data_IF_812773900878
#
_entry.id   IF_812773900878
#
_cell.length_a   1.000
_cell.length_b   1.000
_cell.length_c   1.000
_cell.angle_alpha   90.00
_cell.angle_beta   90.00
_cell.angle_gamma   90.00
#
_symmetry.space_group_name_H-M   'P 1'
#
loop_
_entity.id
_entity.type
_entity.pdbx_description
1 polymer ?
#
# COMPACT_ATOMS: atom_id res chain seq x y z
N UNK A 1 -45.80 -13.29 41.47
CA UNK A 1 -46.82 -14.83 41.02
C UNK A 1 -46.35 -14.94 40.04
N UNK A 2 -46.17 -16.17 39.37
CA UNK A 2 -45.67 -17.41 39.73
C UNK A 2 -45.07 -18.41 39.19
N UNK A 3 -43.67 -19.13 39.66
CA UNK A 3 -43.24 -20.06 39.16
C UNK A 3 -43.88 -21.05 38.91
N UNK A 4 -43.33 -22.09 37.19
CA UNK A 4 -43.67 -23.40 36.99
C UNK A 4 -43.06 -23.58 36.27
N UNK A 5 -41.82 -24.52 36.40
CA UNK A 5 -42.21 -26.34 37.36
C UNK A 5 -42.67 -27.05 36.47
N UNK A 6 -42.03 -27.95 35.99
CA UNK A 6 -42.05 -29.52 35.40
C UNK A 6 -42.58 -29.70 34.39
N UNK A 7 -41.50 -30.84 33.43
CA UNK A 7 -41.86 -32.22 33.19
C UNK A 7 -40.82 -33.16 33.14
N UNK A 8 -40.32 -33.48 33.92
CA UNK A 8 -39.13 -34.58 33.90
C UNK A 8 -39.91 -36.34 33.51
N UNK A 9 -39.67 -36.93 32.25
CA UNK A 9 -40.20 -38.53 31.70
C UNK A 9 -39.42 -38.91 32.06
N UNK A 10 -38.20 -39.30 32.86
CA UNK A 10 -37.50 -41.00 32.70
C UNK A 10 -38.44 -42.42 32.24
N UNK A 11 -37.81 -42.74 30.89
CA UNK A 11 -38.36 -43.95 30.26
C UNK A 11 -36.86 -44.81 30.32
N UNK A 12 -36.70 -45.88 30.98
CA UNK A 12 -35.65 -46.43 30.92
C UNK A 12 -35.64 -47.83 30.24
N UNK A 13 -35.07 -47.50 28.75
CA UNK A 13 -35.03 -48.69 27.58
C UNK A 13 -34.19 -49.23 27.50
N UNK A 14 -33.88 -50.11 27.94
CA UNK A 14 -32.80 -51.36 27.76
C UNK A 14 -31.40 -51.31 26.79
N UNK A 15 -29.99 -51.14 27.56
CA UNK A 15 -28.97 -51.38 26.34
C UNK A 15 -28.95 -52.91 25.92
N UNK A 16 -29.03 -52.61 24.64
CA UNK A 16 -28.66 -53.80 23.95
C UNK A 16 -27.73 -53.16 23.39
N UNK A 17 -26.01 -53.56 23.71
CA UNK A 17 -24.95 -54.01 23.90
C UNK A 17 -24.46 -54.11 22.37
N UNK A 18 -24.99 -53.70 21.27
CA UNK A 18 -23.99 -53.44 19.69
C UNK A 18 -23.17 -53.23 19.51
N UNK A 19 -21.75 -53.82 19.82
CA UNK A 19 -20.10 -53.55 19.80
C UNK A 19 -20.89 -53.10 17.98
N UNK A 20 -20.96 -52.50 17.39
CA UNK A 20 -21.46 -51.89 16.01
C UNK A 20 -19.56 -51.10 16.50
N UNK A 21 -18.30 -51.85 15.67
CA UNK A 21 -16.88 -51.32 15.98
C UNK A 21 -17.16 -49.94 14.61
N UNK A 22 -17.62 -48.90 14.98
CA UNK A 22 -17.45 -47.75 14.11
C UNK A 22 -16.00 -47.51 13.51
N UNK A 23 -15.96 -47.78 11.80
CA UNK A 23 -14.23 -47.70 11.40
C UNK A 23 -13.82 -46.80 12.03
N UNK A 24 -12.48 -47.30 11.99
CA UNK A 24 -11.41 -45.93 12.27
C UNK A 24 -11.50 -45.21 10.92
N UNK A 25 -11.43 -43.91 11.31
CA UNK A 25 -11.32 -42.71 10.46
C UNK A 25 -12.39 -42.09 9.80
N UNK A 26 -13.39 -42.12 10.44
CA UNK A 26 -14.81 -41.20 10.16
C UNK A 26 -14.21 -39.52 10.57
N UNK A 27 -14.29 -39.27 9.25
CA UNK A 27 -13.60 -37.32 9.31
C UNK A 27 -15.28 -36.61 9.57
N UNK A 28 -15.24 -36.34 11.07
CA UNK A 28 -16.33 -35.63 11.77
C UNK A 28 -16.09 -34.08 11.10
N UNK A 29 -17.60 -33.24 10.40
CA UNK A 29 -17.18 -32.14 10.07
C UNK A 29 -17.65 -30.89 10.94
N UNK A 30 -16.69 -30.34 11.79
CA UNK A 30 -17.57 -29.20 12.62
C UNK A 30 -17.39 -27.52 12.07
N UNK A 31 -18.50 -26.95 11.76
CA UNK A 31 -18.83 -25.61 11.28
C UNK A 31 -19.25 -24.38 12.35
N UNK A 32 -18.57 -23.39 12.25
CA UNK A 32 -18.96 -22.41 12.64
C UNK A 32 -19.46 -20.82 11.68
N UNK A 33 -20.68 -20.38 11.86
CA UNK A 33 -20.73 -19.06 11.32
C UNK A 33 -19.63 -17.95 11.67
N UNK A 34 -18.83 -17.17 10.80
CA UNK A 34 -18.00 -16.44 11.03
C UNK A 34 -18.26 -15.13 11.35
N UNK A 35 -19.46 -15.05 10.53
CA UNK A 35 -19.55 -13.49 9.85
C UNK A 35 -20.90 -13.59 9.48
N UNK A 36 -21.84 -12.64 9.81
CA UNK A 36 -23.36 -12.48 9.02
C UNK A 36 -23.02 -10.90 8.93
N UNK A 37 -23.52 -11.19 7.52
CA UNK A 37 -23.34 -9.67 6.85
C UNK A 37 -25.25 -9.02 6.15
N UNK A 38 -25.51 -8.04 6.65
CA UNK A 38 -26.51 -7.33 6.20
C UNK A 38 -26.33 -6.25 5.45
N UNK A 39 -27.06 -6.82 4.26
CA UNK A 39 -26.66 -5.93 3.23
C UNK A 39 -28.29 -4.87 2.64
N UNK A 40 -28.12 -3.76 2.41
CA UNK A 40 -29.01 -2.67 2.27
C UNK A 40 -29.77 -3.11 0.78
N UNK A 41 -29.28 -3.85 -0.06
CA UNK A 41 -29.87 -4.19 -1.21
C UNK A 41 -29.60 -5.58 -1.75
N UNK A 42 -30.51 -6.31 -2.29
CA UNK A 42 -30.56 -7.63 -3.25
C UNK A 42 -29.23 -8.07 -3.42
N UNK A 43 -28.21 -9.08 -3.27
CA UNK A 43 -26.90 -9.34 -3.81
C UNK A 43 -27.39 -9.86 -4.98
N UNK A 44 -26.61 -9.86 -6.13
CA UNK A 44 -26.62 -10.25 -7.38
C UNK A 44 -25.20 -11.44 -7.52
N UNK A 45 -24.49 -11.30 -7.21
CA UNK A 45 -23.35 -12.23 -7.08
C UNK A 45 -22.25 -12.14 -6.15
N UNK A 46 -21.35 -12.78 -5.65
CA UNK A 46 -20.33 -12.74 -4.65
C UNK A 46 -18.85 -13.18 -5.45
N UNK A 47 -17.90 -12.68 -4.96
CA UNK A 47 -16.04 -13.36 -5.41
C UNK A 47 -15.40 -13.24 -4.07
N UNK A 48 -14.45 -13.85 -4.06
CA UNK A 48 -13.36 -13.59 -2.96
C UNK A 48 -12.22 -13.38 -3.32
N UNK A 49 -11.24 -12.43 -2.78
CA UNK A 49 -9.96 -12.38 -3.43
C UNK A 49 -9.53 -13.57 -2.95
N UNK A 50 -7.95 -13.70 -3.94
CA UNK A 50 -7.21 -14.83 -3.61
C UNK A 50 -6.25 -14.97 -2.33
N UNK A 51 -5.73 -13.93 -1.93
CA UNK A 51 -5.06 -13.34 -0.80
C UNK A 51 -6.33 -13.69 0.51
N UNK A 52 -7.27 -14.00 0.27
CA UNK A 52 -8.65 -14.13 1.44
C UNK A 52 -8.88 -13.23 2.23
N UNK A 53 -8.28 -11.70 2.00
CA UNK A 53 -8.28 -10.71 2.46
C UNK A 53 -9.81 -9.99 2.18
N UNK A 54 -10.14 -10.04 1.22
CA UNK A 54 -11.70 -9.57 0.65
C UNK A 54 -12.55 -10.41 0.21
N UNK A 55 -13.57 -10.14 0.38
CA UNK A 55 -15.20 -10.52 -0.11
C UNK A 55 -15.92 -9.20 -0.68
N UNK A 56 -16.57 -9.70 -2.36
CA UNK A 56 -16.61 -8.78 -2.82
C UNK A 56 -18.31 -9.41 -3.05
N UNK A 57 -18.77 -8.22 -2.87
CA UNK A 57 -20.62 -8.56 -2.93
C UNK A 57 -21.38 -7.54 -3.88
N UNK A 58 -21.94 -7.97 -5.70
CA UNK A 58 -22.33 -7.36 -6.43
C UNK A 58 -23.68 -6.90 -5.92
N UNK A 59 -23.99 -5.38 -6.35
CA UNK A 59 -25.70 -5.38 -6.07
C UNK A 59 -25.86 -4.38 -7.07
N UNK A 60 -26.89 -4.01 -7.11
CA UNK A 60 -27.71 -3.03 -8.14
C UNK A 60 -27.01 -2.01 -8.33
N UNK A 61 -26.22 -1.45 -8.74
CA UNK A 61 -25.42 -0.33 -9.19
C UNK A 61 -23.74 0.08 -8.06
N UNK A 62 -23.84 -1.16 -7.72
CA UNK A 62 -22.58 -1.44 -7.01
C UNK A 62 -22.14 -2.45 -6.62
N UNK A 63 -20.32 -2.58 -6.46
CA UNK A 63 -19.64 -3.49 -5.57
C UNK A 63 -19.50 -3.04 -3.97
N UNK A 64 -19.66 -4.08 -2.88
CA UNK A 64 -19.26 -3.35 -1.55
C UNK A 64 -18.18 -4.76 -1.14
N UNK A 65 -17.28 -4.21 -0.97
CA UNK A 65 -16.09 -4.89 -0.63
C UNK A 65 -15.58 -5.11 1.01
N UNK A 66 -16.11 -6.38 1.45
CA UNK A 66 -15.98 -6.48 3.01
C UNK A 66 -14.58 -6.79 3.27
N UNK A 67 -13.96 -6.96 4.44
CA UNK A 67 -13.04 -7.87 4.51
C UNK A 67 -13.41 -9.14 5.29
N UNK A 68 -12.79 -10.07 4.58
CA UNK A 68 -13.29 -11.40 5.33
C UNK A 68 -12.74 -11.91 6.50
N UNK A 69 -12.06 -10.71 7.01
CA UNK A 69 -11.66 -11.04 8.91
C UNK A 69 -13.23 -11.13 9.61
N UNK A 70 -14.02 -9.45 9.28
CA UNK A 70 -14.97 -9.20 9.96
C UNK A 70 -14.79 -7.85 9.72
N UNK A 71 -15.93 -7.48 9.91
CA UNK A 71 -16.61 -5.70 9.82
C UNK A 71 -17.70 -4.98 9.21
N UNK A 72 -17.64 -3.91 8.78
CA UNK A 72 -18.27 -3.45 7.99
C UNK A 72 -17.09 -3.61 6.59
N UNK A 73 -18.06 -2.78 5.23
CA UNK A 73 -17.86 -2.34 3.76
C UNK A 73 -16.69 -1.36 3.95
N UNK A 74 -15.78 -1.80 3.69
CA UNK A 74 -14.33 -1.03 3.54
C UNK A 74 -14.65 -0.17 1.77
N UNK A 75 -15.09 -0.21 1.29
CA UNK A 75 -15.50 0.13 -0.07
C UNK A 75 -16.57 0.14 -1.25
N UNK A 76 -17.26 0.58 -1.43
CA UNK A 76 -18.16 0.95 -2.48
C UNK A 76 -17.96 1.64 -3.68
N UNK A 77 -17.96 0.51 -4.92
CA UNK A 77 -17.41 0.29 -6.13
C UNK A 77 -18.87 0.79 -7.04
N UNK A 78 -18.70 2.30 -7.49
CA UNK A 78 -20.25 1.91 -8.55
C UNK A 78 -19.51 1.47 -9.65
N UNK A 79 -20.59 0.60 -9.88
CA UNK A 79 -21.14 -0.31 -11.60
C UNK A 79 -21.87 0.25 -11.77
N UNK A 80 -22.53 0.07 -13.52
CA UNK A 80 -23.16 -0.11 -14.40
C UNK A 80 -24.44 -0.99 -13.20
N UNK A 81 -25.60 -0.86 -13.27
CA UNK A 81 -27.21 -1.12 -12.38
C UNK A 81 -27.37 -2.57 -13.45
N UNK A 82 -26.93 -2.10 -14.88
CA UNK A 82 -27.40 -3.61 -15.85
C UNK A 82 -26.37 -5.13 -15.26
N UNK A 83 -25.27 -4.80 -14.25
CA UNK A 83 -24.34 -5.43 -13.82
C UNK A 83 -24.62 -6.54 -13.02
N UNK A 84 -24.92 -8.06 -13.51
CA UNK A 84 -25.74 -9.64 -13.01
C UNK A 84 -24.53 -10.68 -12.48
N UNK A 85 -23.25 -10.55 -12.88
CA UNK A 85 -22.02 -11.53 -12.67
C UNK A 85 -20.69 -10.77 -11.74
N UNK A 86 -20.57 -11.64 -10.92
CA UNK A 86 -19.33 -10.57 -9.81
C UNK A 86 -17.88 -12.04 -10.47
N UNK A 87 -16.52 -12.06 -10.44
CA UNK A 87 -15.59 -12.92 -10.53
C UNK A 87 -14.60 -12.36 -10.30
N UNK A 88 -13.26 -12.90 -9.50
CA UNK A 88 -12.30 -12.89 -9.48
C UNK A 88 -10.91 -13.55 -10.43
N UNK A 89 -10.46 -12.33 -11.10
CA UNK A 89 -8.84 -12.67 -11.24
C UNK A 89 -7.85 -12.99 -10.70
N UNK A 90 -7.92 -14.60 -9.90
CA UNK A 90 -6.41 -14.76 -9.16
C UNK A 90 -5.18 -14.00 -9.59
N UNK A 91 -4.87 -14.64 -11.56
CA UNK A 91 -3.48 -14.11 -11.80
C UNK A 91 -3.58 -12.50 -12.46
N UNK A 92 -4.34 -11.90 -12.33
CA UNK A 92 -4.50 -10.50 -12.73
C UNK A 92 -4.62 -9.62 -11.32
N UNK A 93 -5.16 -9.86 -10.43
CA UNK A 93 -5.53 -9.26 -9.11
C UNK A 93 -6.88 -8.84 -9.34
N UNK A 94 -7.85 -8.71 -9.88
CA UNK A 94 -8.78 -7.69 -10.70
C UNK A 94 -10.27 -8.77 -10.58
N UNK A 95 -11.41 -7.45 -10.41
CA UNK A 95 -12.74 -8.32 -10.26
C UNK A 95 -12.78 -8.28 -11.93
N UNK A 96 -13.48 -8.84 -12.41
CA UNK A 96 -14.59 -9.20 -13.61
C UNK A 96 -15.91 -9.15 -13.67
N UNK A 97 -16.68 -8.17 -14.30
CA UNK A 97 -18.01 -8.32 -13.83
C UNK A 97 -19.01 -8.19 -15.76
N UNK A 98 -19.50 -8.62 -15.58
CA UNK A 98 -20.42 -9.28 -16.27
C UNK A 98 -22.20 -8.59 -16.61
N UNK A 99 -22.99 -7.73 -17.66
CA UNK A 99 -24.11 -7.92 -17.74
C UNK A 99 -24.60 -9.12 -18.79
N UNK A 100 -25.14 -10.01 -18.69
CA UNK A 100 -25.27 -10.97 -19.72
C UNK A 100 -26.60 -10.12 -20.93
N UNK A 101 -27.82 -9.18 -20.05
CA UNK A 101 -28.28 -8.50 -20.97
C UNK A 101 -27.94 -7.59 -21.78
N UNK A 102 -27.20 -6.76 -21.02
CA UNK A 102 -26.45 -5.57 -21.58
C UNK A 102 -25.03 -5.94 -22.59
N UNK A 103 -24.35 -6.99 -22.81
CA UNK A 103 -23.78 -7.76 -23.49
C UNK A 103 -22.50 -7.19 -22.89
N UNK A 104 -22.04 -6.52 -21.86
CA UNK A 104 -20.71 -6.10 -21.64
C UNK A 104 -20.00 -6.53 -20.38
N UNK A 105 -18.44 -6.27 -20.78
CA UNK A 105 -17.76 -6.96 -19.75
C UNK A 105 -17.23 -5.62 -19.00
N UNK A 106 -16.61 -5.72 -17.77
CA UNK A 106 -16.02 -4.96 -17.39
C UNK A 106 -14.88 -5.55 -16.48
N UNK A 107 -13.67 -4.98 -16.37
CA UNK A 107 -12.68 -5.18 -15.68
C UNK A 107 -12.16 -4.35 -14.54
N UNK A 108 -11.98 -4.57 -13.69
CA UNK A 108 -11.76 -3.61 -12.23
C UNK A 108 -10.36 -3.98 -11.67
N UNK A 109 -9.41 -2.95 -12.27
CA UNK A 109 -8.05 -3.53 -11.32
C UNK A 109 -8.51 -3.08 -9.72
N UNK A 110 -7.75 -3.80 -8.95
CA UNK A 110 -7.86 -3.07 -7.44
C UNK A 110 -6.61 -3.13 -7.23
N UNK A 111 -6.65 -1.90 -6.45
CA UNK A 111 -5.02 -0.90 -5.46
C UNK A 111 -5.89 -0.64 -4.31
N UNK A 112 -4.75 -1.07 -3.85
CA UNK A 112 -4.57 -0.71 -2.44
C UNK A 112 -4.28 0.67 -2.16
N UNK A 113 -5.07 1.58 -1.53
CA UNK A 113 -4.01 2.84 -1.10
C UNK A 113 -3.91 2.67 -0.02
N UNK A 114 -2.60 3.27 0.31
CA UNK A 114 -1.76 3.09 1.68
C UNK A 114 -1.02 4.63 1.89
N UNK A 115 -1.89 4.39 3.44
CA UNK A 115 -1.56 5.80 3.98
C UNK A 115 -0.10 5.98 4.12
N UNK A 116 0.56 6.98 3.75
CA UNK A 116 2.06 7.28 3.81
C UNK A 116 2.66 8.67 4.50
N UNK A 117 2.77 8.40 5.76
CA UNK A 117 3.83 9.56 6.62
C UNK A 117 4.21 10.03 5.57
N UNK A 118 3.79 11.70 5.54
CA UNK A 118 5.30 12.09 4.64
C UNK A 118 5.64 13.58 5.18
N UNK A 119 5.02 13.26 6.53
CA UNK A 119 5.41 15.17 7.70
C UNK A 119 6.71 15.08 7.76
N UNK A 120 7.23 16.33 7.80
CA UNK A 120 8.79 17.06 8.57
C UNK A 120 9.80 16.08 7.50
N UNK A 121 9.27 15.23 6.12
CA UNK A 121 10.00 14.95 5.09
C UNK A 121 10.30 16.43 4.46
N UNK A 122 11.84 16.66 3.39
CA UNK A 122 12.20 17.05 2.74
C UNK A 122 11.24 16.94 1.48
N UNK A 123 10.53 18.05 0.78
CA UNK A 123 9.86 17.77 -0.76
C UNK A 123 10.17 18.93 -1.44
N UNK A 124 9.82 18.70 -2.70
CA UNK A 124 9.50 19.26 -4.22
C UNK A 124 8.38 19.78 -4.16
N UNK A 125 7.68 21.29 -5.30
CA UNK A 125 6.85 21.69 -5.06
C UNK A 125 5.09 22.18 -3.79
N UNK A 126 4.35 22.76 -3.96
CA UNK A 126 3.59 23.08 -3.59
C UNK A 126 3.45 22.15 -2.02
N UNK A 127 3.55 22.76 -0.79
CA UNK A 127 3.26 22.22 0.61
C UNK A 127 1.78 21.82 0.47
N UNK A 128 0.84 22.43 -0.34
CA UNK A 128 -0.13 21.78 -0.25
C UNK A 128 -1.38 21.71 -1.57
N UNK A 129 -0.49 20.87 -2.51
CA UNK A 129 -0.39 20.06 -3.39
C UNK A 129 -1.40 18.99 -3.46
N UNK A 130 -2.76 18.77 -4.61
CA UNK A 130 -3.22 17.89 -4.36
C UNK A 130 -3.06 16.37 -4.95
N UNK A 131 -1.63 16.05 -5.33
CA UNK A 131 -1.30 15.16 -5.68
C UNK A 131 -0.04 15.08 -4.95
N UNK A 132 0.18 13.97 -3.88
CA UNK A 132 1.63 13.45 -3.15
C UNK A 132 2.18 12.36 -4.47
N UNK A 133 3.31 12.50 -4.60
CA UNK A 133 4.07 11.74 -5.11
C UNK A 133 5.15 11.30 -3.90
N UNK A 134 4.99 10.18 -3.66
CA UNK A 134 6.19 9.80 -2.62
C UNK A 134 7.25 8.17 -3.64
N UNK A 135 8.45 8.57 -3.02
CA UNK A 135 9.49 7.69 -3.91
C UNK A 135 10.56 6.86 -2.62
N UNK A 136 10.04 5.87 -2.46
CA UNK A 136 10.47 4.62 -1.67
C UNK A 136 11.88 4.87 -2.34
N UNK A 137 13.24 4.94 -2.13
CA UNK A 137 14.45 5.26 -2.80
C UNK A 137 15.72 4.71 -1.83
N UNK A 138 16.85 4.14 -2.87
CA UNK A 138 17.93 3.89 -1.85
C UNK A 138 19.00 4.76 -2.79
N UNK A 139 20.50 5.64 -2.02
CA UNK A 139 21.47 6.35 -2.79
C UNK A 139 22.49 5.23 -3.71
N UNK A 140 22.55 3.92 -3.57
CA UNK A 140 23.34 2.87 -4.05
C UNK A 140 22.56 2.34 -5.63
N UNK A 141 21.21 2.61 -5.42
CA UNK A 141 20.18 1.77 -6.55
C UNK A 141 20.57 2.58 -7.68
N UNK A 142 20.89 1.66 -8.69
CA UNK A 142 20.67 2.40 -10.03
C UNK A 142 19.82 3.14 -10.92
N UNK A 143 18.67 2.22 -10.27
CA UNK A 143 17.66 2.35 -10.61
C UNK A 143 16.56 3.73 -10.23
N UNK A 144 17.15 3.84 -9.29
CA UNK A 144 16.69 5.34 -8.50
C UNK A 144 17.63 6.57 -9.20
N UNK A 145 18.83 6.31 -9.33
CA UNK A 145 19.63 7.15 -10.06
C UNK A 145 18.75 7.97 -10.98
N UNK A 146 18.67 6.69 -11.92
CA UNK A 146 17.96 6.65 -13.43
C UNK A 146 16.25 7.49 -13.25
N UNK A 147 15.62 7.26 -12.09
CA UNK A 147 14.41 8.11 -12.21
C UNK A 147 14.56 9.70 -12.31
N UNK A 148 15.53 10.56 -11.54
CA UNK A 148 15.53 11.75 -11.51
C UNK A 148 15.16 12.53 -12.79
N UNK A 149 15.72 12.17 -14.04
CA UNK A 149 15.31 12.95 -14.85
C UNK A 149 14.14 13.00 -15.23
N UNK A 150 13.48 11.60 -14.78
CA UNK A 150 12.04 11.57 -15.28
C UNK A 150 11.08 12.35 -14.04
N UNK A 151 11.50 12.67 -12.51
CA UNK A 151 10.81 13.17 -11.81
C UNK A 151 10.72 14.54 -11.78
N UNK A 152 12.27 15.04 -12.60
CA UNK A 152 12.12 16.63 -13.04
C UNK A 152 11.53 16.45 -14.14
N UNK A 153 11.28 15.78 -15.26
CA UNK A 153 10.00 16.25 -15.91
C UNK A 153 8.43 16.06 -15.55
N UNK A 154 8.04 15.11 -14.84
CA UNK A 154 6.84 15.44 -14.38
C UNK A 154 6.72 16.50 -13.30
N UNK A 155 7.60 16.82 -12.42
CA UNK A 155 7.46 17.95 -11.96
C UNK A 155 7.61 19.52 -12.65
N UNK A 156 7.83 19.69 -13.29
CA UNK A 156 7.59 21.03 -14.58
C UNK A 156 6.59 20.44 -15.39
N UNK A 157 5.83 19.35 -15.82
CA UNK A 157 4.85 19.56 -16.48
C UNK A 157 3.14 19.64 -15.32
N UNK A 158 3.58 19.58 -13.61
CA UNK A 158 2.55 19.80 -13.17
C UNK A 158 3.03 21.10 -12.18
N UNK A 159 3.65 21.66 -12.10
CA UNK A 159 4.44 22.82 -11.24
C UNK A 159 3.48 23.03 -10.04
N UNK A 160 2.20 23.03 -10.14
CA UNK A 160 1.37 23.59 -9.11
C UNK A 160 0.38 22.48 -8.46
N UNK A 161 0.70 21.41 -8.79
CA UNK A 161 -0.36 20.22 -8.98
C UNK A 161 0.30 19.22 -8.13
N UNK A 162 1.71 19.14 -8.29
CA UNK A 162 2.50 18.04 -7.50
C UNK A 162 3.31 18.11 -6.61
N UNK A 163 3.17 17.46 -5.23
CA UNK A 163 4.52 17.61 -4.19
C UNK A 163 5.17 16.26 -4.42
N UNK A 164 6.45 16.49 -4.90
CA UNK A 164 7.54 15.20 -4.27
C UNK A 164 8.00 15.12 -2.92
N UNK A 165 8.03 13.70 -2.44
CA UNK A 165 8.38 13.56 -1.21
C UNK A 165 9.56 11.97 -1.39
N UNK A 166 10.42 12.37 -0.97
CA UNK A 166 11.51 11.46 -1.03
C UNK A 166 11.70 10.62 0.37
N UNK A 167 11.20 8.80 0.67
CA UNK A 167 11.56 8.37 1.55
C UNK A 167 12.80 7.20 1.74
N UNK A 168 13.11 6.99 2.42
CA UNK A 168 14.57 6.59 2.70
C UNK A 168 14.20 4.76 2.55
N UNK A 169 14.82 3.84 1.89
CA UNK A 169 14.67 2.60 2.17
C UNK A 169 15.81 1.87 1.45
N UNK A 170 16.96 2.33 2.04
CA UNK A 170 18.15 1.73 2.20
C UNK A 170 18.42 0.12 2.45
N UNK A 171 18.95 -0.31 1.00
CA UNK A 171 18.80 -1.56 0.94
C UNK A 171 20.06 -2.61 1.41
N UNK A 172 19.98 -3.96 1.90
CA UNK A 172 20.75 -3.99 3.33
C UNK A 172 21.55 -5.00 2.51
N UNK A 173 22.28 -5.02 1.14
CA UNK A 173 23.30 -5.34 0.37
C UNK A 173 23.84 -3.73 -0.03
N UNK A 174 23.22 -2.67 -0.01
CA UNK A 174 23.84 -1.17 -0.21
C UNK A 174 24.69 -0.69 1.01
N UNK A 175 25.97 -1.26 1.20
CA UNK A 175 26.58 -0.55 2.49
C UNK A 175 26.41 0.91 2.84
N UNK A 176 26.71 1.37 2.11
CA UNK A 176 26.54 3.12 1.87
C UNK A 176 25.17 3.69 1.79
N UNK A 177 24.15 3.20 1.32
CA UNK A 177 22.80 3.53 1.26
C UNK A 177 22.45 4.03 2.25
N UNK A 178 22.36 4.02 3.52
CA UNK A 178 21.73 4.34 4.96
C UNK A 178 22.39 5.27 5.02
N UNK A 179 23.99 5.37 5.34
CA UNK A 179 24.68 6.70 5.57
C UNK A 179 24.30 7.74 4.48
N UNK A 180 24.29 7.77 3.64
CA UNK A 180 24.01 8.72 2.53
C UNK A 180 22.28 9.52 2.66
N UNK A 181 21.81 8.33 3.07
CA UNK A 181 20.02 8.65 3.44
C UNK A 181 20.31 9.76 4.67
N UNK A 182 21.30 9.64 5.58
CA UNK A 182 21.66 9.98 6.66
C UNK A 182 22.24 11.76 6.43
N UNK A 183 22.76 11.57 5.66
CA UNK A 183 23.87 12.51 5.09
C UNK A 183 22.79 13.50 4.67
N UNK A 184 21.78 13.13 3.52
CA UNK A 184 20.88 13.96 3.05
C UNK A 184 19.65 14.56 4.16
N UNK A 185 19.86 13.62 4.94
CA UNK A 185 18.72 14.44 5.77
C UNK A 185 19.35 15.22 6.80
N UNK A 186 20.61 15.06 7.01
CA UNK A 186 21.43 16.22 8.15
C UNK A 186 21.52 17.55 7.17
N UNK A 187 21.68 17.35 5.79
CA UNK A 187 22.44 19.05 5.13
C UNK A 187 20.54 19.28 5.10
N UNK A 188 19.02 18.72 5.33
CA UNK A 188 18.31 19.14 5.31
C UNK A 188 17.91 20.16 6.16
N UNK A 189 18.69 20.11 7.24
CA UNK A 189 18.81 21.12 8.42
C UNK A 189 19.37 22.41 7.89
N UNK A 190 20.02 22.47 7.02
CA UNK A 190 20.42 23.18 6.11
C UNK A 190 19.99 24.02 4.99
N UNK A 191 18.76 23.85 4.69
CA UNK A 191 18.21 23.79 3.04
C UNK A 191 18.71 23.29 2.14
N UNK A 192 19.75 21.77 2.66
CA UNK A 192 21.13 21.60 1.66
C UNK A 192 20.24 20.13 0.85
N UNK A 193 19.23 19.89 1.07
CA UNK A 193 18.70 18.55 0.75
C UNK A 193 18.72 18.43 -0.15
N UNK A 194 18.10 18.99 -1.73
CA UNK A 194 17.93 18.55 -2.81
C UNK A 194 19.30 18.65 -3.58
N UNK A 195 20.17 19.69 -3.13
CA UNK A 195 22.10 19.54 -4.38
C UNK A 195 22.37 18.05 -3.43
N UNK A 196 22.55 17.72 -2.26
CA UNK A 196 23.10 16.45 -1.59
C UNK A 196 22.87 15.18 -2.15
N UNK A 197 21.02 15.49 -2.38
CA UNK A 197 20.21 14.48 -3.14
C UNK A 197 20.60 14.19 -4.49
N UNK A 198 21.11 15.12 -5.17
CA UNK A 198 21.65 14.50 -6.87
C UNK A 198 23.06 14.21 -6.60
N UNK A 199 23.80 14.81 -6.32
CA UNK A 199 25.28 14.92 -6.00
C UNK A 199 25.43 13.52 -5.25
N UNK A 200 24.71 12.71 -4.32
CA UNK A 200 24.57 11.36 -4.08
C UNK A 200 24.34 10.52 -5.02
N UNK A 201 23.65 10.69 -5.85
CA UNK A 201 23.03 10.00 -7.04
C UNK A 201 24.20 10.56 -8.32
N UNK A 202 24.61 11.42 -8.62
CA UNK A 202 25.68 11.53 -9.49
C UNK A 202 27.00 10.82 -9.27
N UNK A 203 27.38 10.15 -7.66
CA UNK A 203 28.07 9.42 -7.60
C UNK A 203 28.00 8.31 -7.04
N UNK A 204 26.49 7.73 -7.61
CA UNK A 204 26.08 6.37 -6.32
C UNK A 204 27.24 5.30 -6.37
N UNK A 205 28.30 4.80 -7.53
CA UNK A 205 28.78 4.02 -8.35
C UNK A 205 30.20 3.81 -7.06
N UNK A 206 30.58 5.29 -6.19
CA UNK A 206 31.57 5.83 -5.64
C UNK A 206 31.03 6.10 -4.07
N UNK A 207 30.42 5.58 -3.92
CA UNK A 207 29.80 6.16 -2.69
C UNK A 207 30.38 5.86 -1.67
N UNK A 208 30.95 5.99 -0.16
CA UNK A 208 31.88 5.83 0.74
C UNK A 208 31.91 6.91 1.45
N UNK A 209 31.83 6.48 2.87
CA UNK A 209 32.17 7.69 4.12
C UNK A 209 32.81 8.85 3.70
N UNK A 210 33.90 8.54 3.15
CA UNK A 210 34.78 10.11 2.39
C UNK A 210 33.93 10.75 1.15
N UNK A 211 33.29 9.73 0.52
CA UNK A 211 32.75 10.83 -0.49
C UNK A 211 31.48 11.75 -0.30
N UNK A 212 30.93 10.74 0.89
CA UNK A 212 29.83 11.37 1.37
C UNK A 212 30.32 12.62 1.80
N UNK A 213 31.30 12.41 2.40
CA UNK A 213 32.06 14.21 3.32
C UNK A 213 32.19 15.07 2.00
N UNK A 214 32.73 14.55 1.45
CA UNK A 214 33.39 15.40 -0.07
C UNK A 214 32.31 15.89 -0.77
N UNK A 215 31.08 15.35 -0.82
CA UNK A 215 29.85 15.87 -1.73
C UNK A 215 29.39 16.75 -0.34
N UNK A 216 29.68 16.77 0.51
CA UNK A 216 29.06 17.59 1.39
C UNK A 216 29.82 19.00 1.67
N UNK A 217 31.10 19.14 1.62
CA UNK A 217 31.84 20.04 1.46
C UNK A 217 32.15 20.92 0.21
N UNK A 218 31.62 19.96 -0.71
CA UNK A 218 31.36 20.93 -2.01
C UNK A 218 30.23 21.67 -2.13
N UNK A 219 29.40 21.19 -1.50
CA UNK A 219 28.26 21.68 -1.46
C UNK A 219 28.15 23.13 -0.45
N UNK A 220 29.23 23.09 0.60
CA UNK A 220 29.29 24.73 1.19
C UNK A 220 28.24 24.16 2.28
N UNK A 221 27.71 22.96 3.04
CA UNK A 221 27.39 23.01 4.01
C UNK A 221 28.25 22.63 5.12
N UNK A 222 27.68 23.32 6.21
CA UNK A 222 28.62 23.76 7.56
C UNK A 222 28.96 22.00 7.87
N UNK A 223 29.91 22.01 7.95
CA UNK A 223 30.34 20.64 7.97
C UNK A 223 30.41 20.25 9.69
N UNK A 224 30.84 20.95 10.40
CA UNK A 224 31.14 20.74 11.89
C UNK A 224 29.32 20.31 12.55
N UNK A 225 28.73 21.41 11.88
CA UNK A 225 26.62 21.10 11.98
C UNK A 225 26.38 19.90 11.60
N UNK A 226 26.61 19.81 10.74
CA UNK A 226 26.07 18.57 9.52
C UNK A 226 26.90 17.12 10.16
N UNK A 227 28.15 16.82 10.52
CA UNK A 227 28.94 15.97 11.11
C UNK A 227 27.46 15.69 12.52
N UNK A 228 27.18 16.66 13.53
CA UNK A 228 26.14 16.72 14.79
C UNK A 228 24.79 16.33 14.23
N UNK A 229 24.74 16.64 13.51
CA UNK A 229 23.12 16.15 12.70
C UNK A 229 23.08 14.80 11.74
N UNK A 230 24.21 14.19 11.39
CA UNK A 230 24.30 13.34 10.82
C UNK A 230 24.56 11.87 12.55
N UNK A 231 25.21 12.38 13.60
CA UNK A 231 25.32 11.86 14.56
C UNK A 231 23.90 11.66 15.70
N UNK A 232 23.05 12.80 14.89
CA UNK A 232 21.37 13.09 15.76
C UNK A 232 20.62 12.03 15.70
N UNK A 233 20.33 10.83 16.75
CA UNK A 233 19.35 9.83 16.38
C UNK A 233 18.11 10.12 15.98
N UNK A 234 17.52 11.37 15.89
CA UNK A 234 16.64 12.03 15.25
C UNK A 234 16.16 11.94 13.78
N UNK A 235 18.04 11.94 12.91
CA UNK A 235 18.06 12.20 11.64
C UNK A 235 17.72 9.94 11.10
N UNK A 236 18.88 9.70 12.20
CA UNK A 236 18.52 8.08 11.77
C UNK A 236 17.04 7.23 12.38
N UNK A 237 16.23 8.01 13.24
CA UNK A 237 15.11 7.84 13.10
C UNK A 237 14.01 8.00 12.03
N UNK A 238 13.98 9.17 11.24
CA UNK A 238 13.32 9.07 9.77
C UNK A 238 13.94 8.52 9.06
N UNK A 239 15.18 7.63 9.09
CA UNK A 239 15.25 7.14 8.09
C UNK A 239 14.67 5.47 8.21
N UNK A 240 14.49 5.19 9.60
CA UNK A 240 13.94 4.07 10.24
C UNK A 240 12.54 3.99 10.23
N UNK A 241 11.93 5.53 10.38
CA UNK A 241 10.36 5.86 10.13
C UNK A 241 10.10 4.96 8.28
N UNK A 242 10.61 5.94 7.56
CA UNK A 242 10.54 5.70 6.01
C UNK A 242 10.71 4.17 5.80
N UNK A 243 11.44 3.24 6.29
CA UNK A 243 11.84 1.76 6.64
C UNK A 243 10.31 1.11 6.86
N UNK A 244 9.93 1.55 8.15
CA UNK A 244 8.83 0.45 8.60
C UNK A 244 7.53 1.23 7.62
N UNK A 245 7.61 2.55 7.09
CA UNK A 245 6.20 3.24 6.07
C UNK A 245 6.71 2.06 4.87
N UNK A 246 7.57 1.83 4.39
CA UNK A 246 7.61 1.36 3.03
C UNK A 246 7.41 -0.33 3.85
N UNK A 247 7.82 -1.02 4.02
CA UNK A 247 7.02 -2.61 4.72
C UNK A 247 5.16 -2.09 4.75
N UNK A 248 5.10 -1.13 5.23
CA UNK A 248 3.38 -1.60 5.48
C UNK A 248 3.05 -1.34 4.39
N UNK A 249 3.60 -0.25 3.29
CA UNK A 249 3.08 0.02 1.93
C UNK A 249 3.69 -1.88 1.15
N UNK A 250 4.20 -2.35 1.40
CA UNK A 250 4.53 -3.68 0.52
C UNK A 250 5.14 -3.50 -0.27
N UNK A 251 6.48 -2.31 0.29
CA UNK A 251 7.53 -2.38 -0.88
C UNK A 251 9.05 -3.36 -0.85
N UNK A 252 8.84 -3.64 -1.88
CA UNK A 252 10.16 -4.99 -1.85
C UNK A 252 11.07 -4.57 -2.56
N UNK A 253 11.47 -3.27 -2.64
CA UNK A 253 12.53 -2.95 -3.85
C UNK A 253 12.95 -1.73 -3.85
N UNK A 254 13.41 -0.92 -4.29
CA UNK A 254 13.95 0.44 -5.09
C UNK A 254 14.02 0.62 -6.41
N UNK A 255 13.80 1.55 -6.91
CA UNK A 255 12.29 2.33 -6.60
C UNK A 255 11.33 2.15 -6.57
N UNK A 256 10.33 2.79 -5.75
CA UNK A 256 9.28 1.86 -5.43
C UNK A 256 8.10 3.18 -5.17
N UNK A 257 7.28 3.98 -6.45
CA UNK A 257 7.18 4.55 -6.49
C UNK A 257 5.49 4.91 -5.80
N UNK A 258 4.96 6.34 -4.74
CA UNK A 258 3.14 6.27 -4.61
C UNK A 258 3.02 7.26 -4.96
N UNK A 259 1.71 7.39 -5.94
CA UNK A 259 0.80 8.67 -6.04
C UNK A 259 -0.61 8.83 -5.19
N UNK A 260 -0.22 9.44 -4.57
CA UNK A 260 -1.65 9.53 -3.03
C UNK A 260 -1.50 8.31 -2.57
N UNK A 261 -0.43 7.28 -2.30
CA UNK A 261 -0.79 6.31 -1.76
C UNK A 261 -0.87 5.32 -2.62
N UNK A 262 -1.06 5.26 -3.97
CA UNK A 262 -1.19 4.19 -4.52
C UNK A 262 0.28 3.66 -5.50
N UNK A 263 0.43 2.81 -5.76
CA UNK A 263 1.58 2.23 -6.26
C UNK A 263 1.85 2.18 -8.08
N UNK A 264 2.46 3.45 -8.06
CA UNK A 264 2.26 3.63 -10.50
C UNK A 264 3.09 2.18 -10.31
N UNK A 265 2.26 1.32 -11.53
CA UNK A 265 2.37 0.28 -11.80
C UNK A 265 3.67 0.67 -13.05
N UNK A 266 3.17 1.42 -14.19
CA UNK A 266 3.57 1.94 -15.29
C UNK A 266 4.37 3.35 -14.99
N UNK A 267 6.02 2.83 -15.01
CA UNK A 267 7.14 3.97 -14.49
C UNK A 267 7.66 4.60 -15.68
N UNK A 268 6.67 4.98 -16.80
CA UNK A 268 6.92 6.32 -17.91
C UNK A 268 6.53 7.63 -17.64
N UNK A 269 6.57 8.35 -18.26
CA UNK A 269 6.33 9.78 -18.48
C UNK A 269 4.33 9.62 -18.13
N UNK A 270 4.23 9.09 -19.28
CA UNK A 270 2.85 8.48 -19.44
C UNK A 270 2.11 7.76 -18.07
N UNK A 271 2.85 6.92 -17.86
CA UNK A 271 2.58 6.18 -16.08
C UNK A 271 2.07 7.41 -15.81
N UNK A 272 3.17 8.54 -15.18
CA UNK A 272 2.98 9.60 -14.10
C UNK A 272 1.56 10.72 -14.52
N UNK A 273 1.65 11.00 -15.70
CA UNK A 273 0.69 11.53 -16.11
C UNK A 273 -0.71 11.17 -16.07
N UNK A 274 -0.87 10.11 -16.41
CA UNK A 274 -2.63 9.37 -16.49
C UNK A 274 -2.83 9.10 -14.81
N UNK A 275 -1.83 8.90 -14.20
CA UNK A 275 -2.07 8.73 -12.31
C UNK A 275 -2.40 10.18 -11.84
N UNK A 276 -1.90 10.60 -12.03
CA UNK A 276 -1.76 12.15 -11.91
C UNK A 276 -3.10 13.00 -12.00
N UNK A 277 -3.69 12.75 -13.41
CA UNK A 277 -4.77 13.38 -14.09
C UNK A 277 -6.00 12.59 -13.36
N UNK A 278 -5.82 11.00 -13.16
CA UNK A 278 -6.94 10.41 -12.58
C UNK A 278 -7.04 10.96 -11.06
N UNK A 279 -6.04 11.38 -10.17
CA UNK A 279 -5.95 11.94 -8.82
C UNK A 279 -6.44 12.95 -8.59
N UNK A 280 -6.56 13.84 -9.84
CA UNK A 280 -6.87 15.33 -10.13
C UNK A 280 -8.10 15.58 -10.34
N UNK A 281 -9.01 14.66 -11.13
CA UNK A 281 -10.23 14.32 -11.42
C UNK A 281 -11.04 14.05 -10.10
N UNK A 282 -10.61 13.13 -9.18
CA UNK A 282 -11.34 12.87 -7.96
C UNK A 282 -11.60 13.94 -6.75
N UNK A 283 -10.82 14.97 -6.98
CA UNK A 283 -10.72 16.19 -6.09
C UNK A 283 -11.73 17.11 -6.58
N UNK A 284 -12.38 16.85 -8.00
CA UNK A 284 -13.23 17.75 -8.47
C UNK A 284 -14.46 17.53 -8.28
#
# INVERSE_FOLDING_TARGET
>A
MKKVLGLVVAIATVCAMGFSAAPAGSVGLDWQIRQELKLDKEPLDIASSADGKWLFVLAPGEILVYPLTGGDSIAKIPVDPAMDRLSFSQQDNCIVILSRTGKKVEIIELQEVHDIDVSGLPFKGPENAPVVITIFTDYQCPYCARLEPLISQVLAKYPNQVKYVNKNFPLSNHKFARNAAIAALAAARQDKFWEIHHKLYENMNALGDEKIRQIAVELGVNIEQWEKDMADPAIGNLVTRDMVDAQRAGVRGTPSIYINGKFLKNRSLEGFQAMIEEELRRKQ
#
